data_IF_906655348413
#
_entry.id   IF_906655348413
#
_cell.length_a   1.000
_cell.length_b   1.000
_cell.length_c   1.000
_cell.angle_alpha   90.00
_cell.angle_beta   90.00
_cell.angle_gamma   90.00
#
_symmetry.space_group_name_H-M   'P 1'
#
loop_
_entity.id
_entity.type
_entity.pdbx_description
1 polymer ?
#
# COMPACT_ATOMS: atom_id res chain seq x y z
N UNK A 1 -11.53 -19.69 -15.07
CA UNK A 1 -12.13 -17.90 -15.33
C UNK A 1 -12.81 -17.75 -15.93
N UNK A 2 -13.68 -16.64 -15.74
CA UNK A 2 -14.40 -16.22 -16.36
C UNK A 2 -13.69 -15.31 -17.57
N UNK A 3 -14.40 -15.68 -18.78
CA UNK A 3 -13.59 -14.95 -19.91
C UNK A 3 -13.12 -13.12 -19.82
N UNK A 4 -14.03 -12.86 -19.23
CA UNK A 4 -13.82 -11.32 -19.06
C UNK A 4 -12.94 -11.19 -17.89
N UNK A 5 -12.32 -11.96 -17.13
CA UNK A 5 -11.10 -11.81 -16.11
C UNK A 5 -9.86 -11.60 -16.66
N UNK A 6 -10.11 -12.63 -18.22
CA UNK A 6 -8.45 -13.12 -18.67
C UNK A 6 -8.43 -11.69 -19.75
N UNK A 7 -9.68 -11.12 -20.44
CA UNK A 7 -9.77 -10.27 -21.34
C UNK A 7 -9.29 -8.77 -19.85
N UNK A 8 -9.41 -8.84 -18.84
CA UNK A 8 -8.79 -7.62 -17.98
C UNK A 8 -7.70 -7.89 -17.76
N UNK A 9 -6.82 -8.90 -17.30
CA UNK A 9 -5.57 -9.43 -17.27
C UNK A 9 -4.79 -9.02 -18.20
N UNK A 10 -5.32 -9.20 -19.89
CA UNK A 10 -4.21 -8.98 -20.75
C UNK A 10 -4.73 -7.41 -21.20
N UNK A 11 -5.56 -6.47 -20.69
CA UNK A 11 -5.55 -5.59 -21.17
C UNK A 11 -5.20 -4.47 -19.71
N UNK A 12 -4.86 -5.54 -18.68
CA UNK A 12 -4.48 -4.23 -17.54
C UNK A 12 -2.10 -4.77 -17.84
N UNK A 13 -2.14 -5.74 -18.77
CA UNK A 13 -0.70 -5.95 -19.03
C UNK A 13 -0.64 -5.24 -20.02
N UNK A 14 -1.52 -4.69 -21.29
CA UNK A 14 -1.59 -3.97 -22.20
C UNK A 14 -1.21 -2.03 -21.53
N UNK A 15 -1.79 -2.24 -20.55
CA UNK A 15 -1.61 -0.71 -19.78
C UNK A 15 -0.28 -1.07 -19.15
N UNK A 16 0.35 -1.76 -18.68
CA UNK A 16 1.52 -1.45 -18.09
C UNK A 16 2.61 -1.15 -18.86
N UNK A 17 2.49 -1.95 -20.38
CA UNK A 17 3.20 -1.98 -21.30
C UNK A 17 3.17 -0.55 -22.00
N UNK A 18 2.10 0.25 -22.22
CA UNK A 18 2.18 1.55 -22.64
C UNK A 18 2.39 2.32 -21.16
N UNK A 19 2.10 2.36 -20.47
CA UNK A 19 2.48 2.97 -19.03
C UNK A 19 4.30 3.09 -19.06
N UNK A 20 4.58 1.88 -19.45
CA UNK A 20 6.17 1.54 -19.34
C UNK A 20 6.89 2.73 -20.39
N UNK A 21 6.43 2.48 -21.75
CA UNK A 21 7.09 3.46 -22.55
C UNK A 21 6.64 5.10 -22.72
N UNK A 22 5.18 5.24 -22.05
CA UNK A 22 5.20 6.55 -21.92
C UNK A 22 5.71 7.31 -21.29
N UNK A 23 6.27 6.73 -20.03
CA UNK A 23 6.52 7.72 -18.51
C UNK A 23 8.02 7.25 -18.75
N UNK A 24 9.31 6.37 -20.18
CA UNK A 24 9.81 6.14 -19.87
C UNK A 24 11.21 7.76 -19.89
N UNK A 25 10.57 8.78 -20.87
CA UNK A 25 10.60 9.69 -21.58
C UNK A 25 11.18 10.85 -20.44
N UNK A 26 9.58 11.04 -19.34
CA UNK A 26 10.01 11.71 -18.23
C UNK A 26 11.06 10.68 -17.28
N UNK A 27 11.46 10.12 -17.16
CA UNK A 27 12.63 9.44 -16.24
C UNK A 27 13.84 9.64 -16.87
N UNK A 28 13.86 9.48 -17.86
CA UNK A 28 15.61 9.76 -18.64
C UNK A 28 15.82 11.12 -19.62
N UNK A 29 14.63 11.44 -19.81
CA UNK A 29 14.95 12.98 -21.04
C UNK A 29 16.10 13.35 -20.52
N UNK A 30 16.13 14.00 -18.81
CA UNK A 30 17.09 14.75 -18.84
C UNK A 30 18.65 14.43 -18.80
N UNK A 31 19.25 12.93 -18.35
CA UNK A 31 20.18 12.48 -18.36
C UNK A 31 20.15 12.31 -19.67
N UNK A 32 19.68 11.60 -20.96
CA UNK A 32 20.01 11.55 -22.35
C UNK A 32 20.00 13.14 -22.93
N UNK A 33 19.60 14.26 -22.48
CA UNK A 33 19.80 15.86 -23.40
C UNK A 33 20.47 15.79 -22.46
N UNK A 34 21.73 15.64 -21.34
CA UNK A 34 22.81 16.13 -21.26
C UNK A 34 24.00 15.42 -21.53
N UNK A 35 23.70 14.36 -22.36
CA UNK A 35 24.76 13.49 -22.62
C UNK A 35 25.21 12.56 -21.79
N UNK A 36 25.25 12.58 -20.35
CA UNK A 36 25.81 11.68 -19.50
C UNK A 36 25.29 10.50 -19.83
N UNK A 37 24.42 9.80 -20.05
CA UNK A 37 23.90 8.24 -20.57
C UNK A 37 23.21 8.44 -22.11
N UNK A 38 24.02 7.16 -22.92
CA UNK A 38 23.26 7.18 -24.51
C UNK A 38 21.89 6.70 -24.03
N UNK A 39 20.64 7.04 -25.05
CA UNK A 39 19.39 6.29 -24.65
C UNK A 39 19.39 5.03 -24.37
N UNK A 40 19.97 4.35 -25.12
CA UNK A 40 19.91 2.51 -24.92
C UNK A 40 20.08 2.25 -23.31
N UNK A 41 21.26 2.87 -22.91
CA UNK A 41 22.08 3.11 -21.42
C UNK A 41 21.08 3.46 -20.64
N UNK A 42 20.18 4.47 -20.93
CA UNK A 42 19.44 5.07 -19.60
C UNK A 42 18.30 3.99 -19.61
N UNK A 43 17.51 4.18 -21.05
CA UNK A 43 16.43 3.03 -20.75
C UNK A 43 17.37 0.97 -19.90
N UNK A 44 18.02 1.18 -20.03
CA UNK A 44 18.39 -0.71 -19.47
C UNK A 44 18.50 -0.14 -17.81
N UNK A 45 18.90 1.29 -17.63
CA UNK A 45 19.06 1.47 -16.37
C UNK A 45 17.86 2.03 -15.62
N UNK A 46 16.93 2.40 -16.30
CA UNK A 46 15.57 2.92 -15.68
C UNK A 46 14.81 1.36 -15.65
N UNK A 47 15.00 0.49 -16.60
CA UNK A 47 14.46 -0.75 -16.76
C UNK A 47 15.04 -1.85 -15.50
N UNK A 48 16.33 -2.00 -15.33
CA UNK A 48 16.86 -2.51 -13.93
C UNK A 48 16.11 -2.05 -12.55
N UNK A 49 15.69 -0.69 -12.80
CA UNK A 49 16.05 -0.03 -11.47
C UNK A 49 14.47 -0.29 -10.89
N UNK A 50 13.66 -0.38 -12.22
CA UNK A 50 12.00 -0.16 -11.86
C UNK A 50 11.86 -2.22 -11.58
N UNK A 51 13.14 -3.00 -12.36
CA UNK A 51 12.82 -4.15 -11.77
C UNK A 51 12.99 -4.60 -10.65
N UNK A 52 14.13 -3.39 -9.78
CA UNK A 52 14.67 -4.12 -8.45
C UNK A 52 13.57 -3.16 -7.77
N UNK A 53 12.33 -2.54 -7.85
CA UNK A 53 11.84 -1.65 -7.33
C UNK A 53 10.74 -2.98 -6.71
N UNK A 54 10.78 -4.17 -7.64
CA UNK A 54 9.56 -4.81 -7.19
C UNK A 54 9.71 -5.77 -6.28
N UNK A 55 11.10 -6.33 -6.13
CA UNK A 55 11.78 -6.92 -4.42
C UNK A 55 11.47 -5.84 -3.46
N UNK A 56 11.73 -4.71 -3.49
CA UNK A 56 11.63 -3.74 -2.48
C UNK A 56 10.39 -3.51 -2.04
N UNK A 57 9.20 -3.19 -2.76
CA UNK A 57 7.84 -2.51 -2.47
C UNK A 57 6.99 -3.94 -2.54
N UNK A 58 7.05 -4.58 -1.13
CA UNK A 58 5.95 -5.61 -1.24
C UNK A 58 4.69 -5.31 -1.27
N UNK A 59 4.26 -4.05 -0.41
CA UNK A 59 3.16 -3.51 -0.23
C UNK A 59 1.69 -3.31 -1.27
N UNK A 60 2.34 -3.61 -2.91
CA UNK A 60 1.34 -2.74 -3.45
C UNK A 60 0.55 -1.71 -3.21
N UNK A 61 0.78 -0.53 -2.68
CA UNK A 61 0.36 0.82 -1.77
C UNK A 61 0.04 1.11 -3.16
N UNK A 62 0.70 1.41 -4.37
CA UNK A 62 -0.37 2.12 -5.75
C UNK A 62 -1.47 1.30 -5.85
N UNK A 63 -1.26 0.15 -6.12
CA UNK A 63 -2.88 -0.46 -6.89
C UNK A 63 -3.90 -0.44 -5.44
N UNK A 64 -3.39 -0.91 -4.36
CA UNK A 64 -4.35 -0.38 -3.07
C UNK A 64 -5.02 0.90 -2.79
N UNK A 65 -4.27 2.27 -3.49
CA UNK A 65 -4.49 3.13 -3.21
C UNK A 65 -5.78 3.54 -4.36
N UNK A 66 -5.17 3.11 -5.77
CA UNK A 66 -6.56 3.27 -6.90
C UNK A 66 -7.56 2.68 -6.62
N UNK A 67 -7.34 1.38 -6.08
CA UNK A 67 -8.56 0.24 -5.87
C UNK A 67 -9.56 1.01 -4.82
N UNK A 68 -9.28 1.60 -3.49
CA UNK A 68 -9.47 2.55 -2.25
C UNK A 68 -10.18 3.76 -2.73
N UNK A 69 -10.07 4.63 -3.75
CA UNK A 69 -10.89 5.48 -4.57
C UNK A 69 -12.13 5.55 -5.18
N UNK A 70 -13.07 4.36 -5.25
CA UNK A 70 -14.26 4.33 -5.46
C UNK A 70 -15.11 3.44 -4.36
N UNK A 71 -15.67 3.50 -3.99
CA UNK A 71 -16.87 2.51 -3.02
C UNK A 71 -16.55 1.37 -3.28
N UNK A 72 -16.68 0.38 -2.53
CA UNK A 72 -16.24 -1.07 -2.67
C UNK A 72 -17.74 -1.87 -3.36
N UNK A 73 -18.92 -0.93 -3.07
CA UNK A 73 -20.47 -1.22 -3.88
C UNK A 73 -20.18 -1.33 -5.51
N UNK A 74 -19.40 -0.24 -5.62
CA UNK A 74 -19.65 0.07 -6.92
C UNK A 74 -18.37 -0.61 -8.26
N UNK A 75 -17.54 -1.12 -7.51
CA UNK A 75 -16.45 -1.91 -7.98
C UNK A 75 -17.34 -3.64 -8.57
N UNK A 76 -17.15 -3.35 -9.70
CA UNK A 76 -17.66 -4.22 -10.43
C UNK A 76 -16.68 -4.95 -11.71
N UNK A 77 -16.37 -6.05 -12.70
CA UNK A 77 -15.42 -6.21 -13.57
C UNK A 77 -15.98 -5.36 -14.69
N UNK A 78 -17.14 -5.05 -15.09
CA UNK A 78 -17.56 -4.33 -16.45
C UNK A 78 -16.60 -2.92 -15.92
N UNK A 79 -17.00 -2.35 -14.44
CA UNK A 79 -16.22 -0.95 -14.22
C UNK A 79 -14.77 -0.97 -14.03
N UNK A 80 -14.04 -2.05 -14.03
CA UNK A 80 -12.68 -2.21 -13.94
C UNK A 80 -12.09 -2.20 -15.27
N UNK A 81 -13.02 -2.81 -15.91
CA UNK A 81 -12.62 -3.02 -17.71
C UNK A 81 -13.04 -1.77 -18.53
N UNK A 82 -14.24 -1.22 -18.06
CA UNK A 82 -14.16 0.30 -18.83
C UNK A 82 -13.18 1.23 -17.92
N UNK A 83 -12.84 0.82 -17.20
CA UNK A 83 -11.89 2.04 -16.02
C UNK A 83 -10.22 2.14 -16.94
N UNK A 84 -10.02 0.51 -17.59
CA UNK A 84 -9.14 0.66 -17.91
C UNK A 84 -8.92 0.73 -19.63
N UNK A 85 -10.07 0.47 -20.41
CA UNK A 85 -9.94 0.88 -21.39
C UNK A 85 -9.79 1.91 -21.56
N UNK A 86 -10.32 2.89 -20.77
CA UNK A 86 -10.41 4.67 -20.52
C UNK A 86 -9.10 4.99 -20.32
N UNK A 87 -8.42 4.48 -19.60
CA UNK A 87 -7.30 4.42 -19.15
C UNK A 87 -5.85 4.49 -20.44
N UNK A 88 -5.86 3.59 -21.48
CA UNK A 88 -5.63 2.85 -22.29
C UNK A 88 -5.47 3.96 -23.55
N UNK A 89 -6.92 3.90 -23.57
CA UNK A 89 -7.32 5.12 -24.72
C UNK A 89 -6.70 6.57 -24.56
N UNK A 90 -6.96 7.26 -23.36
CA UNK A 90 -6.14 8.28 -22.81
C UNK A 90 -4.42 8.63 -23.17
N UNK A 91 -4.45 7.38 -22.29
CA UNK A 91 -2.25 7.48 -22.16
C UNK A 91 -1.98 7.65 -24.32
N UNK A 92 -2.60 6.92 -24.90
CA UNK A 92 -2.14 6.96 -26.25
C UNK A 92 -2.65 8.19 -26.88
N UNK A 93 -3.47 8.87 -26.30
CA UNK A 93 -4.06 10.38 -26.90
C UNK A 93 -3.54 10.95 -26.39
N UNK A 94 -2.52 11.12 -25.43
CA UNK A 94 -1.93 12.42 -24.74
C UNK A 94 -0.19 12.04 -25.23
N UNK A 95 -0.45 10.76 -25.55
CA UNK A 95 1.27 10.28 -26.35
C UNK A 95 1.23 10.81 -27.72
N UNK A 96 0.08 10.98 -28.29
CA UNK A 96 -0.09 10.74 -29.84
C UNK A 96 0.22 12.74 -29.90
N UNK A 97 -0.67 12.94 -29.00
CA UNK A 97 -0.37 15.01 -29.34
C UNK A 97 0.94 15.61 -28.52
N UNK A 98 1.85 14.77 -27.81
CA UNK A 98 2.54 14.77 -27.19
C UNK A 98 2.77 16.03 -25.71
N UNK A 99 1.40 15.69 -25.30
CA UNK A 99 0.93 15.95 -23.61
C UNK A 99 1.40 15.51 -22.89
N UNK A 100 2.38 16.10 -21.88
CA UNK A 100 2.75 15.15 -20.82
C UNK A 100 1.18 14.67 -20.07
N UNK A 101 1.43 13.41 -19.38
CA UNK A 101 0.09 12.88 -18.34
C UNK A 101 0.90 11.99 -17.76
N UNK A 102 -0.12 11.77 -16.51
CA UNK A 102 0.00 10.77 -15.39
C UNK A 102 -0.64 9.46 -15.74
N UNK A 103 -0.50 8.11 -15.97
CA UNK A 103 -0.34 7.51 -16.30
C UNK A 103 -1.64 6.85 -15.34
N UNK A 104 -0.68 7.13 -14.20
CA UNK A 104 -1.67 6.63 -12.70
C UNK A 104 -2.86 8.01 -12.45
N UNK A 105 -2.94 8.82 -12.80
CA UNK A 105 -3.69 9.69 -12.62
C UNK A 105 -5.30 9.58 -13.53
N UNK A 106 -5.03 9.54 -14.74
CA UNK A 106 -5.62 8.72 -15.48
C UNK A 106 -5.96 7.41 -15.58
N UNK A 107 -6.02 6.27 -14.58
CA UNK A 107 -6.56 5.05 -14.38
C UNK A 107 -7.82 5.72 -13.25
N UNK A 108 -6.80 6.17 -12.20
CA UNK A 108 -7.50 6.78 -10.91
C UNK A 108 -9.15 7.31 -12.32
N UNK A 109 -9.02 8.69 -12.64
CA UNK A 109 -9.95 9.11 -13.37
C UNK A 109 -10.70 8.00 -14.08
N UNK A 110 -10.62 7.33 -15.21
CA UNK A 110 -10.71 6.15 -15.74
C UNK A 110 -11.98 5.16 -14.72
N UNK A 111 -11.02 4.61 -13.64
CA UNK A 111 -11.96 3.93 -12.87
C UNK A 111 -13.23 4.97 -12.05
N UNK A 112 -12.50 6.01 -11.45
CA UNK A 112 -13.93 6.95 -10.93
C UNK A 112 -14.78 7.18 -11.75
N UNK A 113 -14.66 7.75 -13.10
CA UNK A 113 -15.84 7.81 -14.52
C UNK A 113 -16.64 6.77 -14.53
N UNK A 114 -15.70 5.43 -14.76
CA UNK A 114 -16.57 4.18 -15.01
C UNK A 114 -17.67 3.55 -13.87
N UNK A 115 -17.47 3.59 -12.50
CA UNK A 115 -18.16 3.73 -11.47
C UNK A 115 -18.98 4.57 -11.28
N UNK A 116 -18.30 5.95 -11.41
CA UNK A 116 -20.02 6.58 -11.55
C UNK A 116 -20.87 6.24 -12.13
N UNK A 117 -21.23 6.05 -13.41
CA UNK A 117 -21.59 6.31 -14.55
C UNK A 117 -22.24 4.68 -14.41
N UNK A 118 -21.53 3.84 -14.16
CA UNK A 118 -22.19 2.08 -13.49
C UNK A 118 -23.35 2.77 -12.36
N UNK A 119 -22.60 3.42 -11.42
CA UNK A 119 -23.98 3.86 -10.81
C UNK A 119 -25.36 4.48 -10.58
N UNK A 120 -25.09 5.54 -12.12
CA UNK A 120 -25.82 6.31 -12.00
C UNK A 120 -26.73 5.44 -13.34
N UNK A 121 -26.52 4.65 -13.75
CA UNK A 121 -27.33 3.63 -14.83
C UNK A 121 -27.78 2.70 -13.81
N UNK A 122 -27.62 2.32 -12.53
CA UNK A 122 -28.25 0.77 -11.90
C UNK A 122 -29.02 1.47 -10.94
N UNK A 123 -28.82 3.06 -10.40
CA UNK A 123 -29.61 3.28 -9.58
C UNK A 123 -30.15 5.12 -8.93
N UNK A 124 -29.90 5.55 -10.39
CA UNK A 124 -30.37 6.74 -10.85
C UNK A 124 -28.88 7.86 -10.01
N UNK A 125 -29.58 9.09 -9.90
CA UNK A 125 -28.91 9.93 -9.85
C UNK A 125 -28.51 9.91 -8.17
N UNK A 126 -27.59 10.14 -7.98
CA UNK A 126 -27.06 10.14 -6.73
C UNK A 126 -25.58 10.92 -5.62
N UNK A 127 -25.38 11.70 -4.64
CA UNK A 127 -24.60 12.38 -4.75
C UNK A 127 -22.81 11.76 -4.95
N UNK A 128 -22.20 12.18 -5.57
CA UNK A 128 -20.69 11.69 -5.71
C UNK A 128 -20.10 11.43 -4.97
N UNK A 129 -20.26 11.80 -3.50
CA UNK A 129 -19.77 11.22 -2.10
C UNK A 129 -20.20 9.88 -2.29
N UNK A 130 -20.97 9.85 -2.87
CA UNK A 130 -21.85 8.07 -1.83
C UNK A 130 -20.71 6.79 -2.90
N UNK A 131 -20.63 7.08 -4.34
CA UNK A 131 -19.45 6.53 -4.97
C UNK A 131 -18.12 6.24 -5.08
N UNK A 132 -17.66 7.75 -4.81
CA UNK A 132 -16.11 8.20 -4.66
C UNK A 132 -15.88 8.65 -3.27
N UNK A 133 -14.64 7.80 -2.75
CA UNK A 133 -14.23 7.84 -1.44
C UNK A 133 -13.45 9.75 -1.91
N UNK A 134 -14.30 10.56 -1.28
CA UNK A 134 -14.02 12.25 -1.52
C UNK A 134 -12.66 12.32 -0.94
N UNK A 135 -11.98 12.22 0.23
CA UNK A 135 -11.19 11.87 1.23
C UNK A 135 -9.90 11.60 0.41
N UNK A 136 -9.63 10.27 -0.35
CA UNK A 136 -9.02 10.11 -1.21
C UNK A 136 -8.71 10.76 -2.73
N UNK A 137 -9.45 11.23 -3.16
CA UNK A 137 -9.57 12.16 -4.39
C UNK A 137 -8.90 13.39 -4.00
N UNK A 138 -9.52 14.08 -2.71
CA UNK A 138 -8.36 15.47 -2.43
C UNK A 138 -7.41 15.49 -1.92
N UNK A 139 -7.12 14.43 -1.36
CA UNK A 139 -5.92 13.85 -0.71
C UNK A 139 -4.86 14.28 -2.67
N UNK A 140 -5.08 12.82 -3.33
CA UNK A 140 -4.79 13.53 -4.83
C UNK A 140 -4.32 14.50 -5.20
N UNK A 141 -5.55 14.76 -5.47
CA UNK A 141 -5.35 16.22 -6.02
C UNK A 141 -4.30 17.61 -4.97
N UNK A 142 -4.75 17.81 -4.26
CA UNK A 142 -3.30 18.42 -3.08
C UNK A 142 -2.29 18.17 -3.65
N UNK A 143 -1.86 16.76 -3.68
CA UNK A 143 -0.49 15.87 -3.65
C UNK A 143 -0.14 16.35 -5.39
N UNK A 144 -1.16 16.76 -6.10
CA UNK A 144 -0.86 17.07 -8.05
C UNK A 144 -0.24 18.64 -8.06
N UNK A 145 -0.68 19.48 -6.79
CA UNK A 145 0.09 20.66 -6.54
C UNK A 145 1.48 21.06 -6.02
N UNK A 146 1.14 20.16 -4.66
CA UNK A 146 2.61 20.03 -3.64
C UNK A 146 3.45 19.06 -4.14
N UNK A 147 3.52 18.33 -4.90
CA UNK A 147 4.53 17.34 -5.39
C UNK A 147 6.01 17.78 -6.57
N UNK A 148 5.03 18.72 -7.40
CA UNK A 148 5.68 19.63 -8.12
C UNK A 148 6.37 20.90 -7.17
N UNK A 149 5.73 21.61 -6.11
CA UNK A 149 6.39 22.43 -5.73
C UNK A 149 7.61 21.59 -4.18
N UNK A 150 7.50 21.04 -4.35
CA UNK A 150 8.23 19.89 -3.72
C UNK A 150 9.63 19.82 -4.00
N UNK A 151 9.33 19.14 -5.30
CA UNK A 151 10.17 19.22 -6.19
C UNK A 151 11.22 19.84 -6.87
N UNK A 152 10.27 21.06 -6.88
CA UNK A 152 11.20 22.04 -7.32
C UNK A 152 12.06 22.67 -6.11
N UNK A 153 11.77 23.02 -4.86
CA UNK A 153 12.43 23.14 -3.44
C UNK A 153 13.80 22.17 -3.66
N UNK A 154 13.80 21.14 -3.70
CA UNK A 154 14.76 20.03 -3.83
C UNK A 154 16.34 20.14 -4.93
N UNK A 155 15.43 20.47 -5.84
CA UNK A 155 16.36 20.76 -7.50
C UNK A 155 16.90 21.92 -7.19
N UNK A 156 16.13 23.02 -6.61
CA UNK A 156 16.46 24.33 -6.47
C UNK A 156 17.77 24.07 -5.00
N UNK A 157 17.44 23.72 -3.87
CA UNK A 157 18.73 22.90 -3.07
C UNK A 157 19.58 22.85 -3.42
N UNK A 158 19.37 21.73 -4.29
CA UNK A 158 20.59 20.31 -4.82
C UNK A 158 21.31 21.32 -6.11
N UNK A 159 21.18 22.03 -6.73
CA UNK A 159 21.36 23.29 -7.68
C UNK A 159 22.23 24.14 -6.86
N UNK A 160 21.83 25.03 -6.24
CA UNK A 160 22.93 26.17 -5.16
C UNK A 160 23.80 24.79 -4.59
N UNK A 161 23.30 23.81 -3.96
CA UNK A 161 25.00 23.06 -3.28
C UNK A 161 25.93 22.83 -4.53
N UNK A 162 25.51 21.78 -5.55
CA UNK A 162 26.60 21.72 -6.91
C UNK A 162 26.85 22.99 -7.16
N UNK A 163 26.75 24.30 -7.03
CA UNK A 163 27.11 25.70 -8.00
C UNK A 163 28.61 25.86 -6.43
N UNK A 164 28.46 25.67 -5.72
CA UNK A 164 29.21 26.34 -4.81
C UNK A 164 30.64 25.53 -5.17
N UNK A 165 31.99 26.25 -5.40
CA UNK A 165 33.09 26.33 -5.50
C UNK A 165 34.03 25.65 -4.39
N UNK A 166 33.51 25.56 -3.27
CA UNK A 166 34.09 24.91 -1.80
C UNK A 166 33.49 23.56 -1.89
N UNK A 167 34.17 22.40 -2.35
CA UNK A 167 34.37 20.56 -2.22
C UNK A 167 33.86 20.70 -0.48
N UNK A 168 34.33 21.28 0.42
CA UNK A 168 34.58 20.50 1.46
C UNK A 168 32.95 21.68 2.22
N UNK A 169 32.86 22.62 1.77
CA UNK A 169 31.52 22.77 2.26
C UNK A 169 30.15 22.09 1.33
N UNK A 170 30.32 21.85 0.07
CA UNK A 170 29.67 20.53 -0.50
C UNK A 170 29.60 19.63 0.29
N UNK A 171 30.66 18.75 0.62
CA UNK A 171 30.08 17.84 1.61
C UNK A 171 29.88 17.78 2.84
N UNK A 172 30.18 18.66 3.59
CA UNK A 172 29.32 19.09 4.99
C UNK A 172 28.21 19.51 4.65
N UNK A 173 27.44 20.14 3.65
CA UNK A 173 26.07 20.27 3.57
C UNK A 173 25.00 19.45 2.95
N UNK A 174 25.81 18.24 2.10
CA UNK A 174 25.30 16.87 1.79
C UNK A 174 25.15 16.00 3.11
N UNK A 175 26.42 15.89 3.69
CA UNK A 175 26.55 15.15 5.03
C UNK A 175 25.37 15.87 6.21
N UNK A 176 25.30 16.80 6.06
CA UNK A 176 24.52 17.22 7.07
C UNK A 176 22.65 17.10 6.54
N UNK A 177 22.70 17.27 5.16
CA UNK A 177 20.95 17.03 4.81
C UNK A 177 20.42 15.54 4.87
N UNK A 178 21.74 14.24 4.86
CA UNK A 178 21.64 12.97 5.03
C UNK A 178 21.55 12.82 6.23
N UNK A 179 21.80 13.32 7.63
CA UNK A 179 21.84 13.20 8.59
C UNK A 179 20.29 13.54 9.23
N UNK A 180 19.91 14.67 8.82
CA UNK A 180 18.42 15.59 8.48
C UNK A 180 17.72 14.48 7.96
N UNK A 181 17.80 13.90 6.94
CA UNK A 181 16.75 12.58 6.43
C UNK A 181 17.10 11.26 7.02
N UNK A 182 18.14 11.18 7.77
CA UNK A 182 18.41 9.98 8.72
C UNK A 182 17.33 9.96 9.41
N UNK A 183 17.34 11.29 10.14
CA UNK A 183 16.61 11.78 11.57
C UNK A 183 15.53 11.53 11.12
N UNK A 184 14.65 12.06 10.02
CA UNK A 184 13.28 11.97 9.55
C UNK A 184 12.88 10.67 9.49
N UNK A 185 13.61 9.63 8.82
CA UNK A 185 13.39 8.45 8.47
C UNK A 185 13.00 7.42 10.13
N UNK A 186 13.88 8.14 10.93
CA UNK A 186 13.35 7.65 12.33
C UNK A 186 12.06 7.72 12.97
N UNK A 187 11.53 9.14 12.73
CA UNK A 187 10.24 9.89 13.06
C UNK A 187 9.36 9.05 12.21
N UNK A 188 9.43 9.09 11.20
CA UNK A 188 8.47 8.55 9.99
C UNK A 188 8.52 6.78 10.19
N UNK A 189 9.43 6.60 10.89
CA UNK A 189 9.13 4.98 11.83
C UNK A 189 8.41 4.62 13.11
N UNK A 190 8.61 5.62 13.33
CA UNK A 190 7.80 5.85 15.10
C UNK A 190 6.31 5.90 14.40
N UNK A 191 6.08 6.94 13.14
CA UNK A 191 4.67 7.11 13.25
C UNK A 191 3.97 5.89 12.31
N UNK A 192 4.72 5.14 11.69
CA UNK A 192 4.42 4.13 11.09
C UNK A 192 4.01 2.95 12.02
N UNK A 193 5.01 2.62 12.87
CA UNK A 193 4.55 1.65 14.17
C UNK A 193 3.05 1.94 14.66
N UNK A 194 3.08 3.20 15.08
CA UNK A 194 1.61 3.89 15.70
C UNK A 194 0.47 3.33 14.80
N UNK A 195 0.62 3.81 13.64
CA UNK A 195 -0.17 3.91 12.20
C UNK A 195 -0.58 2.10 12.17
N UNK A 196 0.29 1.45 12.18
CA UNK A 196 0.05 -0.07 12.11
C UNK A 196 -0.59 -0.75 13.27
N UNK A 197 -0.25 -0.17 14.68
CA UNK A 197 -0.85 -0.51 15.72
C UNK A 197 -2.11 -0.20 15.72
N UNK A 198 -2.42 1.02 15.21
CA UNK A 198 -4.01 1.72 15.57
C UNK A 198 -5.32 0.49 14.52
N UNK A 199 -4.32 0.53 13.19
CA UNK A 199 -4.75 -0.54 12.60
C UNK A 199 -5.18 -1.86 12.57
N UNK A 200 -3.86 -2.28 13.57
CA UNK A 200 -3.72 -3.95 14.16
C UNK A 200 -5.07 -4.37 15.09
N UNK A 201 -5.58 -3.09 16.03
CA UNK A 201 -6.70 -3.11 17.49
C UNK A 201 -7.40 -2.45 16.52
N UNK A 202 -7.97 -2.09 15.61
CA UNK A 202 -9.20 -1.84 14.78
C UNK A 202 -9.59 -0.30 15.18
N UNK A 203 -8.58 0.84 16.11
CA UNK A 203 -8.75 1.66 16.58
C UNK A 203 -9.90 2.97 15.97
N UNK A 204 -9.23 3.30 14.21
CA UNK A 204 -9.84 4.24 13.60
C UNK A 204 -11.20 3.24 12.94
N UNK A 205 -11.10 2.06 12.98
CA UNK A 205 -12.48 1.54 11.78
C UNK A 205 -13.89 1.59 13.46
N UNK A 206 -13.47 1.32 14.74
CA UNK A 206 -14.60 1.87 15.97
C UNK A 206 -14.98 3.53 16.10
N UNK A 207 -13.71 3.73 15.75
CA UNK A 207 -13.53 5.56 15.87
C UNK A 207 -14.53 6.44 14.96
N UNK A 208 -14.62 5.70 13.25
CA UNK A 208 -15.93 6.09 12.41
C UNK A 208 -16.73 5.59 12.46
N UNK A 209 -17.15 4.34 12.90
CA UNK A 209 -18.67 3.31 13.58
C UNK A 209 -18.92 4.30 14.64
N UNK A 210 -18.15 4.63 15.99
CA UNK A 210 -18.79 5.12 16.70
C UNK A 210 -19.38 6.98 16.13
N UNK A 211 -19.00 7.24 15.62
CA UNK A 211 -18.66 8.42 15.06
C UNK A 211 -19.97 8.65 14.31
N UNK A 212 -20.57 7.71 13.74
CA UNK A 212 -22.14 7.20 12.85
C UNK A 212 -23.04 6.99 14.15
N UNK A 213 -22.69 6.15 15.25
CA UNK A 213 -23.78 5.51 15.92
C UNK A 213 -23.31 5.94 16.89
N UNK A 214 -23.55 7.34 17.77
CA UNK A 214 -22.70 7.26 19.28
C UNK A 214 -24.02 7.29 19.94
N UNK A 215 -24.98 6.54 19.99
CA UNK A 215 -25.74 5.73 20.74
C UNK A 215 -25.74 4.64 21.06
N UNK A 216 -25.08 3.79 20.67
CA UNK A 216 -24.16 2.55 20.42
C UNK A 216 -23.57 1.81 21.46
N UNK A 217 -23.99 1.72 22.58
CA UNK A 217 -23.04 1.08 23.73
C UNK A 217 -22.05 0.36 23.28
N UNK A 218 -22.42 -0.77 22.43
CA UNK A 218 -21.58 -1.87 22.03
C UNK A 218 -20.57 -1.21 21.16
N UNK A 219 -20.59 -0.24 20.62
CA UNK A 219 -19.69 0.10 19.71
C UNK A 219 -18.65 1.20 20.51
N UNK A 220 -19.52 1.94 21.39
CA UNK A 220 -17.99 2.47 22.66
C UNK A 220 -17.19 1.45 23.58
N UNK A 221 -18.22 0.87 24.27
CA UNK A 221 -17.32 -0.48 24.69
C UNK A 221 -16.10 -1.49 24.03
N UNK A 222 -16.33 -1.15 22.30
CA UNK A 222 -15.48 -2.11 21.24
C UNK A 222 -14.30 -0.89 21.25
N UNK A 223 -14.72 0.25 21.31
CA UNK A 223 -14.21 1.40 20.67
C UNK A 223 -13.23 1.56 22.17
N UNK A 224 -13.41 1.80 23.35
CA UNK A 224 -12.53 1.94 24.66
C UNK A 224 -11.98 0.49 24.78
N UNK A 225 -12.13 -0.74 24.81
CA UNK A 225 -11.36 -1.76 24.68
C UNK A 225 -10.36 -1.55 23.86
N UNK A 226 -10.39 -1.24 22.17
CA UNK A 226 -9.67 -0.99 21.31
C UNK A 226 -8.40 -0.05 21.62
N UNK A 227 -8.53 1.05 22.17
CA UNK A 227 -7.92 2.26 22.56
C UNK A 227 -7.60 1.35 23.49
N UNK A 228 -8.16 0.89 24.82
CA UNK A 228 -6.73 0.22 25.89
C UNK A 228 -5.40 -0.47 25.48
N UNK A 229 -6.24 -1.22 24.53
CA UNK A 229 -5.25 -2.22 24.18
C UNK A 229 -4.08 -1.55 23.03
N UNK A 230 -4.40 -0.91 22.48
CA UNK A 230 -3.46 0.39 21.91
C UNK A 230 -2.85 0.60 22.49
N UNK A 231 -3.00 1.46 23.66
CA UNK A 231 -2.31 2.64 24.60
C UNK A 231 -1.04 1.04 25.07
N UNK A 232 -1.55 0.47 25.59
CA UNK A 232 -1.19 -0.34 26.93
C UNK A 232 0.01 -1.23 25.49
N UNK A 233 -0.22 -1.42 24.05
CA UNK A 233 0.93 -2.46 23.05
C UNK A 233 2.25 -0.89 22.51
N UNK A 234 1.44 0.19 22.87
CA UNK A 234 2.81 1.28 22.06
C UNK A 234 3.13 1.56 23.03
N UNK A 235 3.13 1.39 24.63
CA UNK A 235 3.97 1.54 25.87
C UNK A 235 4.84 0.60 25.57
N UNK A 236 5.36 -0.76 24.93
CA UNK A 236 5.96 -1.89 24.24
C UNK A 236 7.54 -1.54 23.16
N UNK A 237 6.50 0.06 22.14
CA UNK A 237 6.91 -0.16 21.02
C UNK A 237 8.48 0.89 21.21
N UNK A 238 9.05 1.48 22.21
CA UNK A 238 10.29 2.31 22.42
C UNK A 238 11.18 2.02 22.03
N UNK A 239 11.30 0.89 22.58
CA UNK A 239 12.75 0.15 21.60
C UNK A 239 12.81 -0.61 20.91
N UNK A 240 11.66 0.06 19.42
CA UNK A 240 11.67 -1.50 18.63
C UNK A 240 13.01 -0.95 17.44
N UNK A 241 13.43 -0.39 17.70
CA UNK A 241 14.50 -0.25 16.71
C UNK A 241 15.76 -1.19 17.13
N UNK A 242 15.87 -1.31 18.38
CA UNK A 242 17.05 -2.44 18.85
C UNK A 242 16.48 -4.09 18.90
N UNK A 243 15.51 -4.25 19.15
CA UNK A 243 14.82 -5.25 19.11
C UNK A 243 13.58 -6.16 17.77
N UNK A 244 13.13 -5.10 17.23
CA UNK A 244 12.27 -5.49 16.06
C UNK A 244 10.98 -6.09 16.22
N UNK A 245 10.28 -6.09 15.46
CA UNK A 245 8.52 -6.10 15.19
C UNK A 245 8.04 -7.52 15.92
N UNK A 246 8.81 -8.58 15.85
CA UNK A 246 8.54 -9.45 16.20
C UNK A 246 8.64 -10.25 17.83
N UNK A 247 10.23 -9.37 18.45
CA UNK A 247 10.21 -9.23 19.77
C UNK A 247 8.94 -8.50 20.41
N UNK A 248 8.84 -7.34 19.70
CA UNK A 248 7.44 -6.32 20.38
C UNK A 248 6.09 -6.75 20.48
N UNK A 249 6.20 -7.71 19.18
CA UNK A 249 4.51 -8.72 19.00
C UNK A 249 4.59 -9.74 19.99
N UNK A 250 5.71 -10.23 20.66
CA UNK A 250 5.93 -11.11 22.11
C UNK A 250 5.27 -10.71 23.14
N UNK A 251 6.06 -9.54 23.19
CA UNK A 251 5.85 -8.48 24.38
C UNK A 251 4.35 -8.34 24.37
N UNK A 252 3.69 -7.90 23.35
CA UNK A 252 2.75 -7.61 23.25
C UNK A 252 1.79 -8.70 23.75
N UNK A 253 1.65 -9.88 23.10
CA UNK A 253 0.83 -11.14 23.16
C UNK A 253 0.99 -11.72 24.67
N UNK A 254 2.04 -11.56 24.92
CA UNK A 254 1.86 -12.00 26.43
C UNK A 254 1.53 -11.32 27.70
N UNK A 255 1.17 -9.99 27.25
CA UNK A 255 0.23 -9.09 28.18
C UNK A 255 -0.88 -8.86 27.71
N UNK A 256 -1.57 -8.48 26.50
CA UNK A 256 -2.30 -8.60 26.13
C UNK A 256 -3.23 -9.82 25.56
N UNK A 257 -4.31 -10.40 25.91
CA UNK A 257 -5.07 -11.52 25.55
C UNK A 257 -5.34 -11.21 23.93
N UNK A 258 -5.03 -11.57 22.82
CA UNK A 258 -5.54 -11.31 21.54
C UNK A 258 -6.80 -12.44 21.24
N UNK A 259 -6.98 -12.97 22.05
CA UNK A 259 -7.95 -14.28 21.54
C UNK A 259 -8.87 -13.37 20.77
N UNK A 260 -9.98 -12.45 21.23
CA UNK A 260 -10.58 -11.82 20.62
C UNK A 260 -10.28 -11.16 19.23
N UNK A 261 -9.22 -11.09 18.38
CA UNK A 261 -8.31 -10.84 17.32
C UNK A 261 -8.50 -12.10 16.29
N UNK A 262 -7.83 -13.25 17.31
CA UNK A 262 -8.17 -14.64 16.31
C UNK A 262 -9.26 -14.80 16.26
N UNK A 263 -10.49 -15.07 16.87
CA UNK A 263 -11.99 -15.05 16.95
C UNK A 263 -12.71 -13.95 15.69
N UNK A 264 -11.97 -12.91 15.95
CA UNK A 264 -12.26 -11.66 14.40
C UNK A 264 -11.75 -12.47 13.51
N UNK A 265 -10.57 -12.66 13.07
CA UNK A 265 -9.99 -13.29 12.10
C UNK A 265 -10.62 -14.53 11.32
N UNK A 266 -10.83 -15.68 12.48
CA UNK A 266 -11.46 -16.77 11.78
C UNK A 266 -13.13 -16.30 11.34
N UNK A 267 -13.99 -14.98 12.14
CA UNK A 267 -14.81 -14.96 11.84
C UNK A 267 -14.57 -14.49 10.07
N UNK A 268 -13.79 -13.41 9.90
CA UNK A 268 -13.27 -12.65 8.50
C UNK A 268 -13.21 -14.08 7.83
N UNK A 269 -12.15 -15.23 7.82
CA UNK A 269 -12.09 -16.39 6.89
C UNK A 269 -13.51 -16.74 6.27
N UNK A 270 -14.88 -17.23 7.74
CA UNK A 270 -16.05 -17.68 7.12
C UNK A 270 -17.17 -17.09 6.39
N UNK A 271 -16.69 -15.74 6.99
CA UNK A 271 -17.73 -14.62 6.57
C UNK A 271 -16.98 -14.72 4.42
N UNK A 272 -15.76 -14.75 4.28
CA UNK A 272 -15.33 -14.89 2.61
C UNK A 272 -16.00 -16.13 2.17
N UNK A 273 -15.52 -17.27 3.34
CA UNK A 273 -16.13 -18.42 2.69
C UNK A 273 -17.56 -18.25 2.23
N UNK A 274 -18.33 -17.91 2.78
CA UNK A 274 -19.91 -17.39 2.87
C UNK A 274 -20.22 -16.79 2.04
N UNK A 275 -19.44 -15.90 0.84
CA UNK A 275 -19.59 -14.96 0.36
C UNK A 275 -20.72 -13.59 0.88
N UNK A 276 -20.61 -13.54 2.53
CA UNK A 276 -21.76 -12.77 3.40
C UNK A 276 -21.48 -11.39 2.61
N UNK A 277 -20.15 -10.81 2.57
CA UNK A 277 -20.21 -9.11 2.33
C UNK A 277 -21.03 -8.89 1.08
N UNK A 278 -20.61 -10.20 -0.49
CA UNK A 278 -20.99 -10.28 -1.42
C UNK A 278 -22.56 -10.08 -1.38
N UNK A 279 -23.32 -11.37 -0.94
CA UNK A 279 -24.60 -11.77 -1.27
C UNK A 279 -25.52 -10.63 0.23
N UNK A 280 -24.51 -9.46 1.40
CA UNK A 280 -25.03 -8.95 1.62
C UNK A 280 -25.33 -7.83 0.32
N UNK A 281 -24.84 -7.22 -0.80
CA UNK A 281 -24.42 -6.29 -1.40
C UNK A 281 -25.75 -6.50 -2.22
N UNK A 282 -25.87 -7.81 -2.73
CA UNK A 282 -26.72 -8.45 -3.77
C UNK A 282 -28.08 -8.65 -3.08
N UNK A 283 -28.59 -9.21 -1.91
CA UNK A 283 -29.61 -9.22 -1.30
C UNK A 283 -30.37 -7.58 -1.60
N UNK A 284 -29.29 -6.31 -1.50
CA UNK A 284 -29.71 -5.18 -1.53
C UNK A 284 -30.06 -4.62 -2.60
N UNK A 285 -29.80 -5.07 -3.56
CA UNK A 285 -30.32 -5.00 -5.11
C UNK A 285 -31.81 -6.14 -5.56
N UNK A 286 -31.59 -7.09 -5.15
CA UNK A 286 -32.28 -8.53 -5.17
C UNK A 286 -32.56 -9.38 -3.91
N UNK A 287 -34.31 -8.57 -3.65
CA UNK A 287 -34.87 -9.13 -2.61
C UNK A 287 -34.98 -11.09 -2.36
N UNK A 288 -35.12 -11.51 -3.72
CA UNK A 288 -34.72 -12.75 -3.66
C UNK A 288 -33.45 -13.37 -3.49
N UNK A 289 -32.70 -13.02 -2.53
CA UNK A 289 -31.44 -13.41 -1.83
C UNK A 289 -31.03 -13.17 -0.56
N UNK A 290 -32.19 -12.37 0.03
CA UNK A 290 -32.26 -12.16 1.05
C UNK A 290 -31.97 -13.14 2.22
N UNK A 291 -33.29 -14.75 1.89
CA UNK A 291 -33.47 -16.10 2.30
C UNK A 291 -32.40 -16.22 2.30
N UNK A 292 -30.82 -16.00 1.49
CA UNK A 292 -29.95 -17.25 1.06
C UNK A 292 -28.87 -16.36 2.38
N UNK A 293 -28.75 -14.93 2.10
CA UNK A 293 -27.86 -14.51 2.94
C UNK A 293 -28.55 -14.50 4.49
N UNK A 294 -29.77 -14.52 4.54
CA UNK A 294 -30.26 -14.84 6.46
C UNK A 294 -29.32 -16.50 6.62
N UNK A 295 -29.62 -17.31 6.04
CA UNK A 295 -29.29 -18.94 6.19
C UNK A 295 -27.87 -18.73 5.98
N UNK A 296 -26.96 -17.91 5.62
CA UNK A 296 -25.70 -18.14 6.05
C UNK A 296 -25.42 -17.07 6.38
N UNK A 297 -25.76 -16.05 7.15
CA UNK A 297 -25.46 -15.37 8.13
C UNK A 297 -25.48 -16.56 9.90
N UNK A 298 -26.83 -17.16 9.80
CA UNK A 298 -27.23 -17.87 10.80
C UNK A 298 -26.24 -18.95 11.02
N UNK A 299 -25.11 -19.92 9.62
CA UNK A 299 -24.57 -20.41 9.82
C UNK A 299 -23.30 -20.07 10.29
N UNK A 300 -22.73 -18.70 10.27
CA UNK A 300 -21.75 -18.34 10.90
C UNK A 300 -22.04 -17.77 12.14
N UNK A 301 -22.98 -17.34 12.61
CA UNK A 301 -23.43 -17.36 13.81
C UNK A 301 -23.51 -18.72 14.97
N UNK A 302 -23.52 -20.23 14.15
CA UNK A 302 -23.33 -21.15 14.82
C UNK A 302 -22.31 -21.68 14.94
N UNK A 303 -21.11 -20.97 14.16
CA UNK A 303 -19.65 -21.33 14.39
C UNK A 303 -19.18 -20.62 15.29
N UNK A 304 -19.83 -19.34 15.71
CA UNK A 304 -18.91 -18.79 16.31
C UNK A 304 -18.76 -19.05 17.60
N UNK A 305 -19.12 -19.98 18.33
CA UNK A 305 -18.80 -20.66 19.85
C UNK A 305 -17.89 -21.10 19.63
N UNK A 306 -17.64 -21.90 18.41
CA UNK A 306 -16.10 -22.62 18.11
C UNK A 306 -15.10 -21.82 18.44
N UNK A 307 -14.87 -20.79 18.04
CA UNK A 307 -13.76 -19.32 17.80
C UNK A 307 -13.25 -19.07 19.28
N UNK A 308 -14.07 -19.31 20.36
CA UNK A 308 -13.79 -19.37 21.85
C UNK A 308 -13.12 -20.46 22.85
N UNK A 309 -12.95 -21.26 21.20
CA UNK A 309 -12.45 -22.83 22.04
C UNK A 309 -11.13 -22.75 21.09
N UNK A 310 -10.67 -21.77 20.30
CA UNK A 310 -9.93 -21.70 19.46
C UNK A 310 -8.43 -22.46 19.66
N UNK A 311 -7.61 -21.42 21.00
CA UNK A 311 -6.85 -22.30 21.55
C UNK A 311 -6.70 -23.39 22.40
N UNK A 312 -7.98 -23.98 22.93
CA UNK A 312 -8.16 -25.21 23.94
C UNK A 312 -7.81 -26.13 22.85
N UNK A 313 -8.86 -26.51 21.95
CA UNK A 313 -9.13 -27.62 21.02
C UNK A 313 -8.09 -27.60 19.29
N UNK A 314 -7.72 -26.31 19.14
CA UNK A 314 -6.41 -25.66 17.80
C UNK A 314 -7.43 -25.49 16.84
N UNK A 315 -6.47 -25.42 15.84
CA UNK A 315 -6.84 -24.59 14.46
C UNK A 315 -7.91 -25.95 13.63
N UNK A 316 -7.57 -27.33 13.88
CA UNK A 316 -7.77 -28.13 13.03
C UNK A 316 -9.43 -28.84 13.33
N UNK A 317 -9.36 -28.94 14.78
CA UNK A 317 -10.63 -29.07 15.46
C UNK A 317 -11.48 -27.87 15.21
N UNK A 318 -11.49 -26.81 15.19
CA UNK A 318 -12.35 -25.75 14.90
C UNK A 318 -12.92 -25.42 13.34
N UNK A 319 -11.98 -26.04 12.82
CA UNK A 319 -11.76 -26.44 10.82
C UNK A 319 -13.23 -27.42 10.70
N UNK A 320 -12.78 -28.36 11.18
CA UNK A 320 -13.97 -29.10 11.42
C UNK A 320 -14.50 -29.36 11.75
N UNK A 321 -15.12 -28.95 12.73
CA UNK A 321 -16.33 -28.39 13.46
C UNK A 321 -17.08 -27.19 12.51
N UNK A 322 -16.29 -26.10 12.28
CA UNK A 322 -16.86 -25.53 11.64
C UNK A 322 -17.23 -26.11 9.56
N UNK A 323 -16.69 -27.30 9.12
CA UNK A 323 -16.62 -27.78 7.96
C UNK A 323 -18.30 -28.51 8.09
N UNK A 324 -18.00 -29.32 9.50
CA UNK A 324 -19.54 -30.10 9.69
C UNK A 324 -20.76 -28.96 9.68
N UNK A 325 -21.01 -27.89 10.45
CA UNK A 325 -21.62 -26.82 10.05
C UNK A 325 -22.55 -26.20 9.19
N UNK A 326 -21.19 -25.79 7.93
CA UNK A 326 -21.60 -25.46 6.48
C UNK A 326 -22.09 -27.01 5.55
N UNK A 327 -21.87 -28.28 6.37
CA UNK A 327 -21.79 -29.35 5.03
C UNK A 327 -20.58 -29.09 4.56
N UNK A 328 -20.14 -30.64 4.69
CA UNK A 328 -18.40 -31.03 3.83
C UNK A 328 -19.00 -30.86 2.25
N UNK A 329 -19.96 -30.79 1.97
CA UNK A 329 -20.34 -30.49 0.48
C UNK A 329 -19.98 -29.56 -0.39
N UNK A 330 -19.91 -28.57 0.66
CA UNK A 330 -20.12 -27.05 -0.03
C UNK A 330 -18.23 -26.77 0.46
N UNK A 331 -17.41 -27.71 0.68
CA UNK A 331 -16.07 -27.16 0.78
C UNK A 331 -15.15 -28.35 -0.34
N UNK A 332 -14.81 -27.57 -1.41
CA UNK A 332 -14.30 -28.15 -2.22
C UNK A 332 -12.71 -28.91 -2.36
N UNK A 333 -12.56 -28.07 -0.92
CA UNK A 333 -10.79 -28.95 -0.59
C UNK A 333 -10.41 -28.31 0.98
N UNK A 334 -11.22 -29.36 1.59
CA UNK A 334 -11.07 -29.02 3.39
C UNK A 334 -9.15 -28.88 3.55
N UNK A 335 -8.40 -29.62 2.98
CA UNK A 335 -6.84 -28.98 3.45
C UNK A 335 -6.57 -27.30 3.49
N UNK A 336 -6.89 -26.65 2.11
CA UNK A 336 -7.20 -25.33 2.26
C UNK A 336 -7.97 -24.64 3.42
N UNK A 337 -9.35 -25.15 3.58
CA UNK A 337 -9.94 -24.73 4.54
C UNK A 337 -9.70 -24.49 5.62
N UNK A 338 -9.10 -26.21 5.96
CA UNK A 338 -8.33 -26.05 7.87
C UNK A 338 -6.94 -25.50 7.84
N UNK A 339 -6.26 -25.20 6.55
CA UNK A 339 -5.11 -24.55 6.57
C UNK A 339 -5.42 -22.56 6.73
N UNK A 340 -6.74 -22.08 6.47
CA UNK A 340 -7.28 -21.39 6.49
C UNK A 340 -7.37 -20.63 8.19
N UNK A 341 -7.82 -21.22 8.81
CA UNK A 341 -8.18 -21.26 10.29
C UNK A 341 -6.61 -21.51 11.27
N UNK A 342 -5.74 -21.57 11.00
CA UNK A 342 -4.20 -21.45 11.51
C UNK A 342 -3.88 -20.03 11.26
N UNK A 343 -4.97 -18.90 12.65
CA UNK A 343 -4.47 -18.20 12.98
C UNK A 343 -3.65 -17.37 14.11
N UNK A 344 -2.31 -16.66 13.54
CA UNK A 344 -1.61 -16.60 14.55
C UNK A 344 -1.46 -15.12 14.74
N UNK A 345 -2.21 -14.70 16.07
CA UNK A 345 -2.43 -12.99 16.28
C UNK A 345 -0.84 -12.20 16.82
N UNK A 346 0.19 -12.95 16.90
CA UNK A 346 1.10 -12.61 17.88
C UNK A 346 1.91 -12.34 16.42
N UNK A 347 2.23 -13.68 15.48
CA UNK A 347 3.30 -13.62 13.97
C UNK A 347 2.20 -12.48 13.15
N UNK A 348 1.21 -12.51 13.18
CA UNK A 348 0.41 -11.51 12.33
C UNK A 348 1.01 -9.94 12.63
N UNK A 349 0.78 -9.96 14.19
CA UNK A 349 1.34 -8.25 14.97
C UNK A 349 2.53 -8.41 14.59
N UNK A 350 3.37 -9.56 14.42
CA UNK A 350 4.75 -9.27 14.26
C UNK A 350 5.17 -8.27 12.72
N UNK A 351 4.35 -8.90 11.62
CA UNK A 351 4.61 -8.86 10.34
C UNK A 351 3.59 -7.40 9.87
N UNK A 352 3.16 -7.21 10.66
CA UNK A 352 2.45 -5.90 10.58
C UNK A 352 3.21 -4.69 11.24
N UNK A 353 3.89 -5.09 12.19
CA UNK A 353 4.75 -4.16 13.45
C UNK A 353 6.36 -3.97 11.84
N UNK A 354 7.15 -5.24 11.34
CA UNK A 354 8.03 -4.81 10.54
C UNK A 354 7.72 -4.32 9.28
N UNK A 355 6.35 -4.33 8.97
CA UNK A 355 6.40 -3.41 7.41
C UNK A 355 6.86 -1.72 7.76
N UNK A 356 6.69 -1.48 9.13
CA UNK A 356 7.09 0.34 9.49
C UNK A 356 8.38 -0.12 9.53
N UNK A 357 9.66 -1.26 9.36
CA UNK A 357 10.81 -1.44 9.27
C UNK A 357 11.75 -0.48 8.28
N UNK A 358 12.02 0.21 8.26
CA UNK A 358 13.06 0.85 7.33
C UNK A 358 14.38 1.13 7.18
N UNK A 359 14.73 0.02 8.61
CA UNK A 359 16.27 0.39 8.58
C UNK A 359 17.27 0.00 7.07
N UNK A 360 16.86 -1.35 6.42
CA UNK A 360 17.56 -1.32 5.45
C UNK A 360 17.38 -0.66 4.30
N UNK A 361 16.82 0.63 4.12
CA UNK A 361 16.20 1.21 3.10
C UNK A 361 17.24 2.14 3.57
N UNK A 362 17.32 2.59 4.99
CA UNK A 362 18.23 4.04 5.84
C UNK A 362 19.52 3.59 5.71
N UNK A 363 19.53 2.41 5.36
CA UNK A 363 21.53 1.77 5.42
C UNK A 363 21.57 1.86 3.70
N UNK A 364 20.59 1.60 2.68
CA UNK A 364 21.11 1.41 1.43
C UNK A 364 21.64 2.87 0.95
N UNK A 365 20.80 3.58 1.31
CA UNK A 365 20.69 5.52 1.01
C UNK A 365 22.06 6.20 1.44
N UNK A 366 22.58 5.50 3.02
CA UNK A 366 23.74 6.01 3.64
C UNK A 366 24.86 5.63 2.74
N UNK A 367 25.37 4.30 2.37
CA UNK A 367 25.89 3.85 1.59
C UNK A 367 25.90 4.25 -0.21
N UNK A 368 24.89 4.76 -0.36
CA UNK A 368 25.40 5.49 -1.78
C UNK A 368 25.68 6.81 -2.04
N UNK A 369 24.89 7.39 -0.40
CA UNK A 369 25.68 8.54 -0.35
C UNK A 369 27.11 8.93 0.38
N UNK A 370 27.77 8.02 0.72
CA UNK A 370 29.29 7.62 1.14
C UNK A 370 30.21 7.03 -0.48
N UNK A 371 29.28 6.22 -1.21
CA UNK A 371 29.68 6.50 -2.41
C UNK A 371 29.91 7.46 -3.25
N UNK A 372 29.02 8.45 -3.44
CA UNK A 372 28.74 9.49 -3.70
C UNK A 372 30.00 10.74 -3.69
N UNK A 373 29.84 10.70 -2.20
CA UNK A 373 30.42 11.55 -1.98
C UNK A 373 32.49 11.45 -1.90
N UNK A 374 32.97 10.09 -1.68
CA UNK A 374 33.83 9.38 -1.98
C UNK A 374 34.13 9.56 -3.29
N UNK A 375 33.18 9.22 -4.36
CA UNK A 375 33.59 9.38 -5.88
C UNK A 375 33.86 10.43 -6.40
N UNK A 376 32.96 11.43 -5.34
CA UNK A 376 32.89 13.49 -5.78
C UNK A 376 34.45 14.01 -5.06
N UNK A 377 34.76 13.13 -3.97
CA UNK A 377 35.98 13.41 -3.58
C UNK A 377 37.32 13.15 -4.50
N UNK A 378 37.29 11.92 -5.10
CA UNK A 378 38.45 10.89 -5.84
C UNK A 378 38.60 11.72 -7.21
N UNK A 379 37.65 12.29 -7.88
CA UNK A 379 37.27 13.36 -8.93
C UNK A 379 37.86 14.13 -8.98
N UNK A 380 37.21 15.42 -7.99
CA UNK A 380 37.86 16.92 -7.87
C UNK A 380 39.09 16.76 -7.35
N UNK A 381 39.59 16.05 -6.35
CA UNK A 381 40.53 16.19 -5.52
C UNK A 381 42.08 15.66 -5.48
N UNK A 382 41.82 14.29 -6.66
CA UNK A 382 42.59 12.90 -7.07
C UNK A 382 42.80 13.34 -8.47
N UNK A 383 41.63 13.02 -9.85
CA UNK A 383 41.78 12.83 -10.51
C UNK A 383 41.84 13.85 -11.45
N UNK A 384 41.04 15.35 -11.57
CA UNK A 384 41.76 16.78 -12.36
C UNK A 384 42.75 17.36 -12.07
N UNK A 385 43.52 17.47 -10.47
CA UNK A 385 44.74 17.72 -10.65
C UNK A 385 45.66 16.80 -11.25
N UNK A 386 45.69 15.95 -10.88
CA UNK A 386 46.88 14.61 -11.55
C UNK A 386 46.94 14.59 -13.07
N UNK A 387 45.52 14.64 -13.67
CA UNK A 387 45.34 14.76 -15.12
C UNK A 387 46.28 15.77 -16.03
N UNK A 388 45.38 17.73 -14.85
CA UNK A 388 46.13 18.76 -15.15
C UNK A 388 47.60 18.94 -15.28
N UNK A 389 48.29 18.58 -13.75
CA UNK A 389 49.75 17.53 -14.02
C UNK A 389 49.75 17.35 -15.06
N UNK A 390 49.58 16.35 -15.69
CA UNK A 390 49.77 15.40 -17.06
C UNK A 390 49.57 16.09 -18.18
N UNK A 391 49.01 16.54 -18.47
CA UNK A 391 48.64 17.69 -19.85
C UNK A 391 49.76 18.79 -19.59
N UNK A 392 49.93 19.69 -18.43
CA UNK A 392 50.97 20.59 -18.33
C UNK A 392 52.25 19.71 -18.40
N UNK A 393 52.56 18.62 -18.22
CA UNK A 393 54.43 18.05 -18.48
C UNK A 393 53.95 17.60 -19.71
N UNK A 394 53.11 18.00 -20.69
CA UNK A 394 52.70 17.31 -22.51
C UNK A 394 53.19 18.70 -23.26
N UNK A 395 53.28 19.98 -22.50
CA UNK A 395 53.15 21.33 -23.24
C UNK A 395 54.73 21.68 -23.08
#
# INVERSE_FOLDING_TARGET
>A
MSTMVIVIIVLALVFDYINGFHDAANSIATVVSTKVLTPLQAVIWAAFFNFVAYFIFKDHAVANTIAKTVVDTYITLPVILAGLVAAIFWNLLTWWYGIPSSSSHTLIGGFAGAAVTHAYITKGYMPFSDIIEADKISKTVMFIFLAPLIGMLISMFITLVTIRRNTWGKLAIIGLATFGMWLMFGMFREQKVDENLQKYFKVDKYKKEFAKHPEDEKVKEKLEKAKAHYALAKSFTSDFDEVGGEVIAGRIADTIDLEYIEAGKLKDVLSRKLKLDKLKKDAYYDESLTPIYEANLALLDSCKPYFALYREVGADSVAHACANILGVRKIDNYEKFAKSFKVDAKKDLGKELNKADNRILMYCIGVLVLIFMLSYIWCEQIRKPTANRMANMFK
#
